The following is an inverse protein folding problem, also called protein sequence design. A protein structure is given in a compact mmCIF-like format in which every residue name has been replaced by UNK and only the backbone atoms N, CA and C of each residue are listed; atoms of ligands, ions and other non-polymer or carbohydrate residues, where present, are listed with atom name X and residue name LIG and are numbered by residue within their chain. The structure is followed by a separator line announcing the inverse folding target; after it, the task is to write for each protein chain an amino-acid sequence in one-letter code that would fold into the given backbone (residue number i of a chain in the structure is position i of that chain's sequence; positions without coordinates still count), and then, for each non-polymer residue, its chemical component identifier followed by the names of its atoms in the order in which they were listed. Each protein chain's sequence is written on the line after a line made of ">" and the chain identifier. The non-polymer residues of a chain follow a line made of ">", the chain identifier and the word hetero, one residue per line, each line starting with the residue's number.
data_IF_946850945206
#
_entry.id   IF_946850945206
#
_cell.length_a   1.000
_cell.length_b   1.000
_cell.length_c   1.000
_cell.angle_alpha   90.00
_cell.angle_beta   90.00
_cell.angle_gamma   90.00
#
_symmetry.space_group_name_H-M   'P 1'
#
loop_
_entity.id
_entity.type
_entity.pdbx_description
1 polymer ?
#
# COMPACT_ATOMS: atom_id res chain seq x y z
N UNK A 1 13.16 -12.43 -10.08
CA UNK A 1 14.13 -11.30 -10.55
C UNK A 1 14.98 -11.61 -8.52
N UNK A 2 15.72 -11.31 -8.78
CA UNK A 2 17.32 -11.88 -7.68
C UNK A 2 17.31 -10.63 -6.48
N UNK A 3 17.85 -10.56 -5.74
CA UNK A 3 17.65 -9.53 -4.81
C UNK A 3 18.43 -8.59 -5.23
N UNK A 4 20.05 -8.97 -5.77
CA UNK A 4 20.71 -7.66 -6.33
C UNK A 4 20.04 -7.03 -7.34
N UNK A 5 18.98 -7.52 -8.01
CA UNK A 5 18.02 -6.86 -9.34
C UNK A 5 16.91 -6.49 -8.63
N UNK A 6 16.54 -6.33 -7.34
CA UNK A 6 15.60 -5.80 -6.81
C UNK A 6 16.44 -4.42 -6.20
N UNK A 7 17.29 -4.56 -5.67
CA UNK A 7 17.94 -3.66 -5.45
C UNK A 7 18.59 -2.76 -5.96
N UNK A 8 19.10 -3.40 -7.24
CA UNK A 8 19.10 -2.16 -8.64
C UNK A 8 18.58 -1.27 -9.06
N UNK A 9 17.23 -1.97 -8.94
CA UNK A 9 15.59 -1.63 -9.47
C UNK A 9 15.14 -0.41 -8.27
N UNK A 10 15.13 -0.79 -7.31
CA UNK A 10 15.17 0.58 -6.10
C UNK A 10 15.96 1.24 -6.21
N UNK A 11 17.28 1.55 -6.10
CA UNK A 11 18.57 2.52 -6.86
C UNK A 11 18.15 2.98 -8.50
N UNK A 12 17.17 2.45 -9.03
CA UNK A 12 16.95 2.84 -10.38
C UNK A 12 16.11 4.01 -10.50
N UNK A 13 14.98 3.73 -9.48
CA UNK A 13 13.33 4.11 -9.13
C UNK A 13 13.88 5.37 -8.51
N UNK A 14 14.62 4.79 -7.28
CA UNK A 14 14.82 6.61 -6.43
C UNK A 14 15.93 7.36 -7.14
N UNK A 15 16.58 7.28 -7.70
CA UNK A 15 17.40 7.84 -9.07
C UNK A 15 16.58 8.66 -10.10
N UNK A 16 15.57 7.90 -10.93
CA UNK A 16 14.38 8.46 -11.34
C UNK A 16 13.58 9.59 -10.59
N UNK A 17 13.08 8.80 -9.17
CA UNK A 17 12.60 10.03 -8.22
C UNK A 17 13.26 11.25 -7.75
N UNK A 18 14.23 11.47 -7.45
CA UNK A 18 15.46 12.06 -7.23
C UNK A 18 15.66 13.10 -8.32
N UNK A 19 15.48 12.73 -9.81
CA UNK A 19 15.27 13.51 -10.81
C UNK A 19 14.52 14.15 -11.36
N UNK A 20 13.64 13.89 -10.73
CA UNK A 20 12.22 14.57 -10.18
C UNK A 20 11.87 15.62 -8.81
N UNK A 21 13.29 16.16 -8.14
CA UNK A 21 12.81 16.53 -6.99
C UNK A 21 13.16 18.15 -6.85
N UNK A 22 13.60 18.71 -8.14
CA UNK A 22 13.96 19.90 -8.21
C UNK A 22 13.46 19.89 -9.71
N UNK A 23 12.60 20.95 -10.49
CA UNK A 23 12.21 21.59 -11.26
C UNK A 23 14.05 22.24 -12.25
N UNK A 24 14.24 21.77 -13.34
CA UNK A 24 15.32 22.86 -13.84
C UNK A 24 14.68 23.83 -14.39
N UNK A 25 13.81 24.70 -14.03
CA UNK A 25 13.29 25.91 -14.54
C UNK A 25 13.23 26.72 -13.74
N UNK A 26 13.79 28.18 -13.61
CA UNK A 26 14.09 29.45 -13.29
C UNK A 26 13.04 30.44 -14.09
N UNK A 27 11.94 31.30 -13.28
CA UNK A 27 11.58 32.55 -13.44
C UNK A 27 12.46 33.50 -13.80
N UNK A 28 13.15 34.28 -14.78
CA UNK A 28 13.70 35.38 -14.80
C UNK A 28 13.30 37.09 -14.79
N UNK A 29 11.64 37.05 -13.84
CA UNK A 29 11.27 38.09 -13.83
C UNK A 29 12.20 39.00 -12.91
N UNK A 30 12.46 40.39 -13.74
CA UNK A 30 12.82 41.37 -12.39
C UNK A 30 12.05 41.43 -10.83
N UNK A 31 12.31 40.89 -10.46
CA UNK A 31 12.41 40.68 -8.40
C UNK A 31 10.51 41.08 -8.18
N UNK A 32 10.12 40.32 -7.02
CA UNK A 32 10.50 38.83 -6.69
C UNK A 32 9.54 37.97 -6.56
N UNK A 33 10.04 36.91 -7.85
CA UNK A 33 9.71 35.67 -8.27
C UNK A 33 10.36 34.54 -7.22
N UNK A 34 9.15 34.42 -6.28
CA UNK A 34 9.21 33.08 -4.88
C UNK A 34 8.74 31.69 -5.33
N UNK A 35 8.11 31.85 -5.90
CA UNK A 35 7.56 30.37 -6.19
C UNK A 35 7.79 29.59 -7.28
N UNK A 36 7.77 28.38 -7.07
CA UNK A 36 8.72 27.48 -7.70
C UNK A 36 7.83 27.14 -8.83
N UNK A 37 8.19 27.09 -9.56
CA UNK A 37 7.58 26.78 -11.39
C UNK A 37 7.35 25.39 -11.04
N UNK A 38 5.96 25.22 -11.74
CA UNK A 38 5.13 24.13 -11.81
C UNK A 38 6.75 22.89 -12.22
N UNK A 39 6.16 21.90 -11.88
CA UNK A 39 6.81 20.17 -12.36
C UNK A 39 6.53 19.83 -14.06
N UNK A 40 7.99 19.70 -14.36
CA UNK A 40 7.51 19.87 -16.39
C UNK A 40 8.77 19.62 -16.49
N UNK A 41 8.77 18.11 -17.56
CA UNK A 41 9.83 17.30 -18.00
C UNK A 41 10.77 18.18 -19.10
N UNK A 42 11.89 18.65 -18.69
CA UNK A 42 12.90 19.26 -19.79
C UNK A 42 12.56 19.17 -21.25
N UNK A 43 11.69 18.16 -22.06
CA UNK A 43 11.20 18.20 -22.95
C UNK A 43 9.81 19.03 -23.04
N UNK A 44 9.38 19.42 -21.81
CA UNK A 44 8.22 20.32 -22.32
C UNK A 44 7.89 21.56 -20.51
N UNK A 45 8.72 22.20 -21.15
CA UNK A 45 8.46 23.79 -20.44
C UNK A 45 7.06 23.76 -19.64
N UNK A 46 6.45 24.51 -18.95
CA UNK A 46 6.12 24.82 -18.32
C UNK A 46 5.38 26.37 -18.90
N UNK A 47 3.96 26.22 -19.23
CA UNK A 47 3.45 27.67 -19.91
C UNK A 47 3.31 28.79 -18.76
N UNK A 48 3.85 29.99 -18.69
CA UNK A 48 4.10 30.64 -17.98
C UNK A 48 3.51 31.86 -19.05
N UNK A 49 2.28 32.03 -18.61
CA UNK A 49 1.73 33.57 -19.85
C UNK A 49 2.35 35.00 -19.62
N UNK A 50 3.32 35.34 -20.95
CA UNK A 50 3.75 36.20 -20.93
C UNK A 50 5.45 36.83 -20.50
N UNK A 51 5.61 35.74 -19.76
CA UNK A 51 7.25 35.80 -19.14
C UNK A 51 8.57 34.80 -20.28
N UNK A 52 9.41 34.88 -19.75
CA UNK A 52 10.62 33.84 -20.08
C UNK A 52 11.28 33.06 -19.18
N UNK A 53 11.37 31.71 -19.64
CA UNK A 53 11.60 30.84 -18.68
C UNK A 53 12.98 30.05 -18.99
N UNK A 54 14.08 30.23 -18.22
CA UNK A 54 15.43 29.86 -18.49
C UNK A 54 15.66 28.42 -17.55
N UNK A 55 16.76 27.88 -18.34
CA UNK A 55 17.13 26.16 -17.64
C UNK A 55 18.62 26.58 -16.10
N UNK A 56 17.86 26.55 -15.21
CA UNK A 56 19.30 26.59 -14.30
C UNK A 56 19.98 25.46 -14.24
N UNK A 57 21.10 25.82 -15.19
CA UNK A 57 22.29 25.38 -15.22
C UNK A 57 23.12 24.91 -13.90
N UNK A 58 22.97 25.80 -12.79
CA UNK A 58 23.24 25.30 -11.73
C UNK A 58 22.51 24.17 -10.69
N UNK A 59 21.75 24.36 -10.99
CA UNK A 59 20.48 22.97 -10.54
C UNK A 59 20.83 21.79 -11.74
N UNK A 60 20.91 22.19 -12.95
CA UNK A 60 21.81 20.76 -13.62
C UNK A 60 22.62 19.97 -13.35
N UNK A 61 23.51 21.08 -12.92
CA UNK A 61 25.10 20.62 -12.13
C UNK A 61 24.85 20.28 -11.32
N UNK A 62 23.98 20.26 -9.99
CA UNK A 62 23.84 19.63 -8.82
C UNK A 62 22.86 18.11 -8.99
N UNK A 63 22.57 18.05 -9.58
CA UNK A 63 21.44 16.96 -9.96
C UNK A 63 22.11 15.42 -11.05
N UNK A 64 23.40 16.45 -11.59
CA UNK A 64 24.43 15.30 -12.69
C UNK A 64 25.49 15.40 -11.32
N UNK A 65 25.63 15.81 -10.46
CA UNK A 65 26.66 15.72 -9.32
C UNK A 65 25.72 14.54 -8.65
N UNK A 66 24.88 14.90 -8.02
CA UNK A 66 23.71 13.58 -7.09
C UNK A 66 23.83 12.19 -7.81
N UNK A 67 23.27 12.54 -9.48
CA UNK A 67 23.52 11.20 -10.00
C UNK A 67 24.59 10.35 -9.82
N UNK A 68 26.53 11.04 -10.51
CA UNK A 68 27.19 10.04 -10.01
C UNK A 68 27.40 9.71 -8.78
N UNK A 69 27.39 10.40 -7.76
CA UNK A 69 27.44 10.20 -6.24
C UNK A 69 26.51 9.06 -6.02
N UNK A 70 25.32 9.00 -6.41
CA UNK A 70 24.38 8.26 -6.19
C UNK A 70 24.94 6.91 -6.59
N UNK A 71 25.38 7.16 -8.38
CA UNK A 71 25.44 5.73 -8.95
C UNK A 71 26.97 5.05 -8.71
N UNK A 72 27.98 6.17 -8.19
CA UNK A 72 29.44 5.76 -7.37
C UNK A 72 29.05 5.32 -6.02
N UNK A 73 28.09 5.40 -4.98
CA UNK A 73 27.51 4.84 -3.80
C UNK A 73 27.28 3.30 -4.00
N UNK A 74 26.02 3.70 -5.29
CA UNK A 74 26.17 1.93 -5.75
C UNK A 74 26.82 0.90 -6.20
N UNK A 75 27.72 0.88 -7.23
CA UNK A 75 28.67 0.38 -7.57
C UNK A 75 29.70 0.14 -5.89
N UNK A 76 30.10 0.81 -5.28
CA UNK A 76 30.95 0.69 -3.74
C UNK A 76 29.90 0.29 -2.75
N UNK A 77 29.05 0.27 -2.50
CA UNK A 77 27.99 -0.81 -1.95
C UNK A 77 27.89 -1.97 -2.60
N UNK A 78 28.09 -2.20 -3.71
CA UNK A 78 28.19 -3.32 -4.22
C UNK A 78 29.52 -4.27 -4.44
N UNK A 79 30.33 -3.42 -3.56
CA UNK A 79 31.60 -4.53 -4.13
C UNK A 79 32.18 -4.65 -2.30
N UNK A 80 31.35 -5.90 -1.55
CA UNK A 80 31.70 -6.68 -0.83
C UNK A 80 32.36 -8.26 -1.22
N UNK A 81 33.15 -8.94 -1.34
CA UNK A 81 33.33 -10.40 -1.27
C UNK A 81 33.45 -11.18 -2.67
N UNK A 82 34.55 -10.89 -3.54
CA UNK A 82 35.50 -11.43 -4.67
C UNK A 82 36.85 -10.99 -4.58
N UNK A 83 37.81 -11.79 -3.94
CA UNK A 83 39.31 -11.84 -4.62
C UNK A 83 39.99 -11.48 -3.06
N UNK A 84 39.90 -12.17 -2.01
CA UNK A 84 41.48 -12.11 -1.38
C UNK A 84 41.83 -13.59 -1.32
N UNK A 85 42.77 -14.25 -2.62
CA UNK A 85 43.83 -15.30 -2.74
C UNK A 85 43.91 -15.63 -3.97
N UNK A 86 44.92 -15.48 -4.43
CA UNK A 86 45.78 -15.92 -5.10
C UNK A 86 46.97 -16.53 -4.25
N UNK A 87 46.80 -18.13 -3.52
CA UNK A 87 47.82 -18.45 -2.74
C UNK A 87 47.82 -20.49 -3.70
N UNK A 88 48.52 -20.25 -4.31
CA UNK A 88 48.56 -22.28 -4.67
C UNK A 88 48.71 -23.32 -3.56
N UNK A 89 48.26 -24.43 -3.95
CA UNK A 89 48.70 -25.61 -3.01
C UNK A 89 48.13 -26.24 -1.76
N UNK A 90 47.49 -27.60 -1.93
CA UNK A 90 47.75 -28.23 -1.03
C UNK A 90 46.44 -28.94 -0.09
N UNK A 91 46.04 -29.84 -0.90
CA UNK A 91 45.48 -30.84 -0.24
C UNK A 91 45.47 -31.36 0.88
N UNK A 92 43.99 -31.92 1.43
CA UNK A 92 44.18 -32.72 2.49
C UNK A 92 42.58 -33.08 2.67
N UNK A 93 42.12 -34.51 2.78
CA UNK A 93 40.98 -35.14 3.42
C UNK A 93 40.93 -35.24 4.60
N UNK A 94 38.86 -35.08 4.58
CA UNK A 94 38.45 -35.61 6.18
C UNK A 94 38.54 -36.94 6.72
N UNK A 95 38.61 -37.16 7.97
CA UNK A 95 38.48 -38.33 8.32
C UNK A 95 37.44 -37.61 10.11
N UNK A 96 36.08 -38.41 10.64
CA UNK A 96 35.33 -37.94 11.73
C UNK A 96 35.74 -38.65 12.94
N UNK A 97 35.61 -37.40 13.80
CA UNK A 97 36.05 -38.19 15.18
C UNK A 97 35.03 -38.08 16.42
N UNK A 98 35.17 -39.03 17.15
CA UNK A 98 33.97 -39.25 17.89
C UNK A 98 33.95 -38.32 19.03
N UNK A 99 32.91 -38.80 19.93
CA UNK A 99 32.69 -37.93 21.23
C UNK A 99 32.94 -39.00 22.57
N UNK A 100 33.68 -38.41 23.25
CA UNK A 100 33.19 -38.75 25.12
C UNK A 100 32.01 -37.92 25.79
N UNK A 101 31.78 -38.87 26.49
CA UNK A 101 30.79 -38.14 27.81
C UNK A 101 31.71 -38.11 29.00
N UNK A 102 30.42 -37.25 29.78
CA UNK A 102 30.89 -36.04 30.88
C UNK A 102 31.15 -36.72 32.49
N UNK A 103 32.34 -35.99 33.15
CA UNK A 103 32.12 -36.58 34.77
C UNK A 103 32.83 -34.58 35.37
N UNK A 104 32.50 -34.76 36.43
CA UNK A 104 32.24 -33.39 37.55
C UNK A 104 33.69 -33.27 38.15
N UNK A 105 33.53 -32.42 38.79
CA UNK A 105 33.75 -31.44 40.20
C UNK A 105 34.94 -30.06 40.14
N UNK A 106 34.22 -28.99 40.72
CA UNK A 106 35.02 -28.01 41.74
C UNK A 106 35.70 -27.45 42.06
N UNK A 107 35.86 -26.49 42.75
CA UNK A 107 36.67 -24.93 43.86
C UNK A 107 37.16 -24.59 42.39
N UNK A 108 37.82 -23.13 43.09
CA UNK A 108 37.61 -22.51 43.90
C UNK A 108 38.33 -21.07 44.06
N UNK A 109 37.75 -19.55 44.16
CA UNK A 109 38.82 -18.16 44.17
C UNK A 109 38.96 -17.49 43.31
N UNK A 110 39.49 -16.22 43.19
CA UNK A 110 38.97 -15.25 43.99
C UNK A 110 39.80 -14.10 43.47
N UNK A 111 39.15 -12.81 43.35
CA UNK A 111 39.08 -11.46 43.30
C UNK A 111 39.97 -11.12 41.87
N UNK A 112 39.88 -9.97 41.42
CA UNK A 112 40.05 -8.61 41.90
C UNK A 112 39.08 -7.13 41.35
N UNK A 113 38.35 -6.66 42.24
CA UNK A 113 37.88 -4.98 41.61
C UNK A 113 38.35 -4.62 40.74
N UNK A 114 37.56 -3.55 40.28
CA UNK A 114 37.39 -2.30 39.97
C UNK A 114 36.52 -1.53 39.22
N UNK A 115 34.95 -1.32 39.43
CA UNK A 115 34.21 -0.25 39.66
C UNK A 115 34.74 1.64 38.38
N UNK A 116 33.40 1.40 37.80
CA UNK A 116 32.98 2.90 37.41
C UNK A 116 31.80 2.53 36.93
N UNK A 117 30.64 3.14 37.73
CA UNK A 117 29.57 3.64 38.04
C UNK A 117 28.89 5.00 36.44
N UNK A 118 27.96 4.76 35.65
CA UNK A 118 27.31 5.81 35.79
C UNK A 118 25.85 5.43 36.01
N UNK A 119 25.50 6.23 36.64
CA UNK A 119 23.58 5.87 36.58
C UNK A 119 22.90 6.37 35.81
N UNK A 120 21.45 5.84 35.94
CA UNK A 120 20.32 6.15 34.80
C UNK A 120 20.16 7.15 34.81
N UNK A 121 19.74 7.34 33.64
CA UNK A 121 18.18 8.16 33.51
C UNK A 121 17.06 7.20 32.10
N UNK A 122 16.32 6.87 32.66
CA UNK A 122 14.66 6.01 32.23
C UNK A 122 14.64 7.15 30.66
N UNK A 123 14.30 6.54 29.82
CA UNK A 123 12.90 6.88 28.92
C UNK A 123 12.41 6.07 28.43
N UNK A 124 11.64 5.38 29.29
CA UNK A 124 10.29 4.46 29.01
C UNK A 124 9.43 5.48 28.35
N UNK A 125 9.12 5.17 26.57
CA UNK A 125 7.61 5.37 26.43
C UNK A 125 7.61 4.78 25.48
N UNK A 126 6.52 4.04 24.47
CA UNK A 126 4.90 3.37 25.11
C UNK A 126 4.94 2.28 24.66
N UNK A 127 4.76 1.09 25.30
CA UNK A 127 4.24 -0.39 24.89
C UNK A 127 2.57 0.56 25.10
N UNK A 128 2.16 0.58 24.31
CA UNK A 128 0.61 1.13 24.15
C UNK A 128 -0.36 -0.24 24.64
N UNK A 129 -0.53 -0.95 25.83
CA UNK A 129 -1.52 -2.15 25.96
C UNK A 129 -2.60 -1.01 25.69
N UNK A 130 -3.06 -0.98 23.92
CA UNK A 130 -4.47 -1.29 24.03
C UNK A 130 -5.16 -2.72 23.39
N UNK A 131 -5.96 -2.89 24.46
CA UNK A 131 -6.94 -3.68 24.57
C UNK A 131 -7.31 -4.05 22.87
N UNK A 132 -7.13 -5.14 22.24
CA UNK A 132 -6.92 -5.34 20.74
C UNK A 132 -8.65 -5.93 20.10
N UNK A 133 -8.99 -5.28 18.93
CA UNK A 133 -10.02 -5.89 18.52
C UNK A 133 -10.00 -7.34 17.96
N UNK A 134 -10.76 -8.19 18.75
CA UNK A 134 -10.99 -9.41 18.19
C UNK A 134 -11.92 -9.80 17.01
N UNK A 135 -10.73 -9.87 16.27
CA UNK A 135 -11.73 -10.75 14.74
C UNK A 135 -11.66 -12.29 14.78
N UNK A 136 -12.41 -12.48 13.88
CA UNK A 136 -12.45 -14.22 13.67
C UNK A 136 -12.98 -14.21 12.26
N UNK A 137 -11.71 -14.99 11.73
CA UNK A 137 -11.98 -15.15 10.34
C UNK A 137 -12.04 -16.88 10.49
N UNK A 138 -12.54 -17.22 8.59
CA UNK A 138 -12.84 -18.76 8.50
C UNK A 138 -10.81 -19.25 8.85
N UNK A 139 -10.64 -20.73 9.46
CA UNK A 139 -9.33 -21.36 9.79
C UNK A 139 -8.94 -21.34 8.62
N UNK A 140 -9.38 -21.50 7.16
CA UNK A 140 -8.93 -20.98 5.78
C UNK A 140 -8.59 -20.01 5.95
N UNK A 141 -7.22 -19.02 4.76
CA UNK A 141 -6.65 -17.87 4.63
C UNK A 141 -7.77 -17.63 3.52
N UNK A 142 -8.39 -16.57 3.41
CA UNK A 142 -10.07 -15.98 2.80
C UNK A 142 -9.23 -14.76 2.24
N UNK A 143 -8.12 -14.22 2.37
CA UNK A 143 -7.57 -12.96 2.00
C UNK A 143 -6.13 -12.14 3.18
N UNK A 144 -6.11 -11.20 3.07
CA UNK A 144 -5.44 -10.48 3.60
C UNK A 144 -5.98 -9.32 4.23
N UNK A 145 -5.31 -8.92 5.78
CA UNK A 145 -6.13 -7.80 6.64
C UNK A 145 -4.71 -6.75 6.62
N UNK A 146 -5.02 -5.60 6.29
CA UNK A 146 -4.29 -4.40 5.65
C UNK A 146 -4.72 -3.70 6.91
N UNK A 147 -3.78 -2.39 7.68
CA UNK A 147 -3.75 -1.12 8.46
C UNK A 147 -3.45 0.06 7.68
N UNK A 148 -4.29 0.76 7.76
CA UNK A 148 -3.47 2.01 7.32
C UNK A 148 -2.41 2.27 7.90
N UNK A 149 -1.73 2.81 6.68
CA UNK A 149 -0.02 3.51 6.65
C UNK A 149 -0.18 4.27 7.91
N UNK A 150 1.20 4.20 8.55
CA UNK A 150 1.32 5.84 9.69
C UNK A 150 2.03 7.01 8.96
N UNK A 151 2.86 6.55 7.86
CA UNK A 151 3.09 7.89 7.02
C UNK A 151 2.18 8.36 5.58
N UNK A 152 0.90 7.39 5.20
CA UNK A 152 0.48 7.94 4.32
C UNK A 152 -0.53 7.47 4.14
N UNK A 153 -1.99 8.27 4.79
CA UNK A 153 -3.40 7.61 5.00
C UNK A 153 -4.11 6.66 3.62
N UNK A 154 -3.11 7.45 2.39
CA UNK A 154 -3.63 6.65 1.21
C UNK A 154 -3.15 5.06 0.81
N UNK A 155 -2.55 5.02 1.94
CA UNK A 155 -1.37 3.63 1.60
C UNK A 155 -2.27 2.40 2.64
N UNK A 156 -2.15 1.14 2.19
CA UNK A 156 -2.57 0.50 3.17
C UNK A 156 -0.98 -1.21 3.71
N UNK A 157 -0.77 -1.18 4.58
CA UNK A 157 0.20 -1.72 5.10
C UNK A 157 -0.15 -3.07 5.49
N UNK A 158 0.60 -4.47 5.20
CA UNK A 158 -0.18 -6.12 5.35
C UNK A 158 0.28 -6.17 6.68
N UNK A 159 -0.82 -6.65 7.48
CA UNK A 159 -0.41 -6.44 9.14
C UNK A 159 -0.84 -8.28 8.87
N UNK A 160 -1.71 -8.97 8.53
CA UNK A 160 -1.48 -10.47 8.54
C UNK A 160 -2.20 -11.03 7.55
N UNK A 161 -2.66 -12.60 7.41
CA UNK A 161 -3.20 -13.43 6.56
C UNK A 161 -4.83 -13.78 7.28
N UNK A 162 -6.00 -12.74 6.64
CA UNK A 162 -7.21 -13.31 7.23
C UNK A 162 -7.47 -14.22 7.07
N UNK A 163 -6.73 -14.77 8.21
CA UNK A 163 -7.59 -16.31 9.22
C UNK A 163 -7.46 -16.61 10.37
N UNK A 164 -8.07 -17.64 11.04
CA UNK A 164 -8.43 -17.91 12.56
C UNK A 164 -8.17 -16.50 13.42
N UNK A 165 -8.21 -16.62 14.43
CA UNK A 165 -8.76 -15.25 15.13
C UNK A 165 -7.45 -14.69 15.24
N UNK A 166 -8.02 -13.50 15.16
CA UNK A 166 -6.80 -12.33 15.00
C UNK A 166 -6.78 -11.18 15.87
N UNK A 167 -6.13 -10.38 16.96
CA UNK A 167 -6.23 -9.68 17.42
C UNK A 167 -5.78 -8.60 16.93
N UNK A 168 -6.35 -7.13 17.04
CA UNK A 168 -6.08 -6.15 15.84
C UNK A 168 -5.46 -4.76 16.61
N UNK A 169 -5.26 -3.69 16.48
CA UNK A 169 -4.86 -2.20 17.19
C UNK A 169 -6.51 -1.77 17.46
N UNK A 170 -6.95 -1.58 18.08
CA UNK A 170 -8.46 -0.53 18.38
C UNK A 170 -8.16 0.88 17.99
N UNK A 171 -9.34 1.16 17.55
CA UNK A 171 -9.11 2.71 16.80
C UNK A 171 -8.45 2.72 15.41
N UNK A 172 -7.75 2.17 14.69
CA UNK A 172 -6.78 1.51 13.60
C UNK A 172 -8.24 1.25 12.17
N UNK A 173 -7.87 1.57 11.06
CA UNK A 173 -8.91 1.38 10.21
C UNK A 173 -7.97 0.44 9.15
N UNK A 174 -9.21 -0.98 8.94
CA UNK A 174 -8.64 -1.78 8.02
C UNK A 174 -9.06 -1.89 6.50
N UNK A 175 -8.41 -2.59 6.00
CA UNK A 175 -9.29 -2.90 4.46
C UNK A 175 -8.86 -4.56 4.61
N UNK A 176 -9.96 -5.44 3.90
CA UNK A 176 -9.96 -6.49 3.82
C UNK A 176 -9.63 -6.62 2.54
N UNK A 177 -8.76 -7.29 1.91
CA UNK A 177 -7.96 -7.82 0.36
C UNK A 177 -8.83 -9.42 0.41
N UNK A 178 -9.48 -9.59 -0.61
CA UNK A 178 -9.78 -11.34 -0.67
C UNK A 178 -9.36 -11.99 -1.45
N UNK A 179 -8.78 -13.36 -1.32
CA UNK A 179 -8.03 -13.85 -2.39
C UNK A 179 -8.55 -14.68 -3.82
N UNK A 180 -8.47 -14.01 -4.77
CA UNK A 180 -8.90 -14.03 -6.33
C UNK A 180 -8.68 -15.24 -6.95
N UNK A 181 -8.32 -16.45 -5.86
CA UNK A 181 -7.89 -17.59 -6.37
C UNK A 181 -9.19 -18.56 -6.29
N UNK A 182 -10.51 -18.09 -5.26
CA UNK A 182 -11.17 -18.99 -5.28
C UNK A 182 -12.84 -18.36 -5.61
N UNK A 183 -13.84 -19.42 -5.57
CA UNK A 183 -15.25 -18.74 -4.68
C UNK A 183 -15.09 -18.33 -3.55
N UNK A 184 -15.49 -17.14 -3.28
CA UNK A 184 -15.91 -16.71 -2.06
C UNK A 184 -17.18 -16.32 -1.19
N UNK A 185 -17.14 -16.93 -0.31
CA UNK A 185 -18.65 -16.68 0.44
C UNK A 185 -18.27 -15.91 2.13
N UNK A 186 -18.90 -14.48 1.96
CA UNK A 186 -18.76 -13.70 3.19
C UNK A 186 -19.76 -14.02 4.02
N UNK A 187 -19.66 -15.33 4.47
CA UNK A 187 -21.01 -15.66 5.38
C UNK A 187 -20.16 -15.47 6.40
N UNK A 188 -18.94 -15.45 7.15
CA UNK A 188 -18.25 -15.33 7.65
C UNK A 188 -18.25 -14.11 8.76
N UNK A 189 -18.85 -13.26 7.71
CA UNK A 189 -19.17 -11.32 8.37
C UNK A 189 -19.80 -11.30 9.47
N UNK A 190 -20.77 -12.16 9.33
CA UNK A 190 -22.14 -12.63 10.02
C UNK A 190 -21.60 -12.47 11.70
N UNK A 191 -19.95 -13.19 11.94
CA UNK A 191 -19.83 -14.07 13.20
C UNK A 191 -18.50 -13.73 13.32
N UNK A 192 -17.65 -12.59 12.84
CA UNK A 192 -15.84 -11.98 12.53
C UNK A 192 -15.93 -11.06 14.09
N UNK A 193 -17.18 -10.78 14.93
CA UNK A 193 -16.61 -9.87 15.78
C UNK A 193 -17.84 -9.62 16.27
N UNK A 194 -17.72 -8.50 17.54
CA UNK A 194 -18.47 -7.44 17.93
C UNK A 194 -18.81 -6.50 16.62
N UNK A 195 -19.92 -5.47 17.14
CA UNK A 195 -19.97 -4.77 16.07
C UNK A 195 -19.00 -3.66 15.70
N UNK A 196 -18.20 -3.38 17.11
CA UNK A 196 -16.91 -2.50 16.89
C UNK A 196 -16.02 -2.96 15.86
N UNK A 197 -15.21 -3.93 16.11
CA UNK A 197 -14.48 -4.48 15.09
C UNK A 197 -14.75 -4.84 13.67
N UNK A 198 -16.24 -5.17 13.56
CA UNK A 198 -16.71 -4.90 11.99
C UNK A 198 -16.92 -3.21 11.56
N UNK A 199 -16.64 -2.29 12.65
CA UNK A 199 -16.96 -1.13 11.85
C UNK A 199 -15.68 -0.52 11.77
N UNK A 200 -14.31 -1.49 12.01
CA UNK A 200 -13.15 -1.10 12.21
C UNK A 200 -12.56 -1.44 10.38
N UNK A 201 -13.04 -2.24 10.26
CA UNK A 201 -13.29 -2.38 8.47
C UNK A 201 -14.09 -1.57 7.56
N UNK A 202 -13.22 -0.76 7.17
CA UNK A 202 -13.78 0.56 6.66
C UNK A 202 -13.43 0.68 4.51
N UNK A 203 -12.63 -0.90 4.27
CA UNK A 203 -12.34 -0.94 2.81
C UNK A 203 -12.83 -2.07 2.94
N UNK A 204 -13.12 -2.60 1.58
CA UNK A 204 -13.14 -4.20 0.95
C UNK A 204 -12.79 -4.09 -0.33
N UNK A 205 -11.63 -5.06 -0.64
CA UNK A 205 -11.62 -5.22 -2.10
C UNK A 205 -11.77 -6.56 -2.85
N UNK A 206 -12.94 -6.59 -3.25
CA UNK A 206 -13.52 -8.03 -4.22
C UNK A 206 -13.13 -8.15 -5.36
N UNK A 207 -12.38 -7.36 -5.91
CA UNK A 207 -11.74 -7.42 -7.53
C UNK A 207 -11.68 -8.33 -7.94
N UNK A 208 -11.91 -9.23 -9.12
CA UNK A 208 -11.83 -10.47 -9.77
C UNK A 208 -11.96 -11.65 -8.60
N UNK A 209 -13.02 -11.35 -7.55
CA UNK A 209 -13.41 -12.32 -7.00
C UNK A 209 -14.57 -13.24 -7.67
N UNK A 210 -14.51 -14.58 -7.73
CA UNK A 210 -15.81 -15.06 -8.34
C UNK A 210 -17.05 -15.21 -7.10
N UNK A 211 -17.69 -14.26 -6.52
CA UNK A 211 -18.81 -13.78 -6.18
C UNK A 211 -20.62 -14.89 -6.60
N UNK A 212 -20.49 -15.58 -5.03
CA UNK A 212 -22.27 -16.26 -5.02
C UNK A 212 -23.07 -14.91 -5.24
N UNK A 213 -24.21 -15.89 -5.49
CA UNK A 213 -25.57 -14.72 -6.06
C UNK A 213 -25.90 -14.20 -4.07
N UNK A 214 -25.45 -14.53 -3.12
CA UNK A 214 -26.12 -14.24 -1.49
C UNK A 214 -24.74 -13.88 -1.26
N UNK A 215 -23.93 -13.51 -1.74
CA UNK A 215 -22.35 -13.16 -1.19
C UNK A 215 -22.20 -11.42 -0.90
N UNK A 216 -22.69 -10.42 -1.77
CA UNK A 216 -23.11 -9.27 -1.32
C UNK A 216 -23.96 -8.83 -0.06
N UNK A 217 -25.24 -10.01 0.09
CA UNK A 217 -26.13 -9.58 1.37
C UNK A 217 -25.30 -9.37 2.52
N UNK A 218 -24.18 -9.82 2.50
CA UNK A 218 -22.89 -9.90 3.98
C UNK A 218 -22.69 -8.66 3.86
N UNK A 219 -22.83 -7.67 3.34
CA UNK A 219 -21.87 -6.44 3.26
C UNK A 219 -22.70 -5.82 4.60
N UNK A 220 -23.86 -5.63 5.03
CA UNK A 220 -24.72 -4.97 5.50
C UNK A 220 -24.25 -5.21 7.28
N UNK A 221 -23.13 -6.60 7.32
CA UNK A 221 -22.12 -6.58 8.11
C UNK A 221 -21.01 -5.68 8.84
N UNK A 222 -20.81 -4.60 7.86
CA UNK A 222 -19.55 -3.83 7.53
C UNK A 222 -20.42 -2.33 7.83
N UNK A 223 -20.67 -2.03 9.19
CA UNK A 223 -21.98 -0.84 9.14
C UNK A 223 -20.86 0.56 8.64
N UNK A 224 -19.49 0.90 8.68
CA UNK A 224 -18.90 1.74 8.43
C UNK A 224 -17.87 1.59 7.14
N UNK A 225 -18.34 0.36 6.54
CA UNK A 225 -17.68 0.24 4.55
C UNK A 225 -17.84 1.52 4.45
N UNK A 226 -16.33 2.07 3.59
CA UNK A 226 -16.50 3.41 3.33
C UNK A 226 -16.12 3.35 1.56
N UNK A 227 -14.99 2.24 1.83
CA UNK A 227 -14.35 1.87 0.13
C UNK A 227 -14.85 0.20 -0.33
N UNK A 228 -15.31 0.06 -1.48
CA UNK A 228 -15.50 -1.44 -2.26
C UNK A 228 -15.05 -1.70 -3.29
N UNK A 229 -14.54 -2.04 -3.58
CA UNK A 229 -14.04 -2.58 -4.97
C UNK A 229 -14.30 -3.71 -4.99
N UNK A 230 -15.04 -4.08 -6.60
CA UNK A 230 -16.00 -4.92 -7.65
C UNK A 230 -15.98 -4.65 -8.86
N UNK A 231 -14.64 -4.05 -9.02
CA UNK A 231 -13.69 -4.16 -10.37
C UNK A 231 -13.37 -5.57 -11.07
N UNK A 232 -14.00 -5.98 -12.29
CA UNK A 232 -13.87 -7.80 -12.54
C UNK A 232 -14.63 -8.72 -12.24
N UNK A 233 -15.65 -8.76 -11.65
CA UNK A 233 -16.50 -9.47 -10.57
C UNK A 233 -17.64 -9.55 -12.34
N UNK A 234 -18.58 -10.87 -11.77
CA UNK A 234 -19.62 -10.71 -12.47
C UNK A 234 -20.92 -9.98 -11.98
N UNK A 235 -20.95 -9.32 -11.06
CA UNK A 235 -22.16 -8.54 -10.42
C UNK A 235 -22.86 -7.85 -11.43
N UNK A 236 -24.53 -7.84 -11.74
CA UNK A 236 -24.96 -7.74 -12.03
C UNK A 236 -26.19 -6.10 -11.80
N UNK A 237 -27.03 -5.52 -12.00
CA UNK A 237 -27.75 -4.56 -11.36
C UNK A 237 -28.86 -4.62 -10.61
N UNK A 238 -29.37 -5.88 -10.46
CA UNK A 238 -29.69 -6.73 -9.20
C UNK A 238 -29.09 -6.54 -7.99
N UNK A 239 -27.78 -6.82 -7.92
CA UNK A 239 -26.67 -7.18 -6.78
C UNK A 239 -26.41 -5.66 -6.15
N UNK A 240 -26.43 -4.83 -7.06
CA UNK A 240 -26.36 -3.02 -6.87
C UNK A 240 -27.44 -2.44 -5.72
N UNK A 241 -29.12 -3.80 -5.93
CA UNK A 241 -29.77 -3.44 -4.64
C UNK A 241 -29.22 -3.26 -3.19
N UNK A 242 -27.83 -4.27 -2.97
CA UNK A 242 -27.46 -4.51 -1.51
C UNK A 242 -26.30 -3.66 -1.53
N UNK A 243 -25.30 -3.16 -2.63
CA UNK A 243 -24.76 -2.14 -2.40
C UNK A 243 -25.48 -0.52 -1.99
N UNK A 244 -26.59 -0.35 -2.33
CA UNK A 244 -27.43 1.16 -2.41
C UNK A 244 -27.49 0.93 -1.03
N UNK A 245 -27.54 0.17 0.01
CA UNK A 245 -28.25 0.18 1.52
C UNK A 245 -26.70 0.46 2.27
N UNK A 246 -25.27 0.46 1.77
CA UNK A 246 -24.21 0.67 2.29
C UNK A 246 -24.15 2.40 2.57
N UNK A 247 -24.99 2.70 3.07
CA UNK A 247 -25.20 4.56 3.91
C UNK A 247 -23.89 5.14 3.90
N UNK A 248 -22.86 4.15 4.06
CA UNK A 248 -21.01 5.22 4.38
C UNK A 248 -20.41 5.08 3.47
N UNK A 249 -20.85 4.49 2.25
CA UNK A 249 -19.37 4.02 1.22
C UNK A 249 -19.41 5.39 0.24
N UNK A 250 -18.21 5.75 -0.11
CA UNK A 250 -17.67 7.44 -0.10
C UNK A 250 -17.04 6.53 -1.70
N UNK A 251 -16.36 5.48 -1.72
CA UNK A 251 -15.74 4.91 -2.87
C UNK A 251 -16.10 3.41 -3.15
N UNK A 252 -16.46 3.52 -5.20
CA UNK A 252 -17.16 2.55 -5.75
C UNK A 252 -16.52 1.95 -6.96
N UNK A 253 -15.79 1.20 -6.83
CA UNK A 253 -15.17 0.45 -8.54
C UNK A 253 -16.06 -0.57 -8.93
N UNK A 254 -16.86 -0.35 -10.21
CA UNK A 254 -17.34 -1.48 -10.57
C UNK A 254 -17.02 -1.63 -12.36
N UNK A 255 -15.65 -1.31 -12.64
CA UNK A 255 -14.87 -1.21 -13.67
C UNK A 255 -14.91 -3.11 -13.97
N UNK A 256 -15.38 -3.25 -15.55
CA UNK A 256 -15.35 -4.23 -16.12
C UNK A 256 -16.45 -5.54 -15.30
N UNK A 257 -17.82 -4.63 -15.20
CA UNK A 257 -18.32 -5.65 -14.57
C UNK A 257 -19.89 -5.67 -15.66
N UNK A 258 -20.77 -6.49 -15.44
CA UNK A 258 -22.28 -7.02 -15.57
C UNK A 258 -22.95 -5.80 -15.75
N UNK A 259 -22.88 -4.52 -14.96
CA UNK A 259 -23.40 -3.26 -14.70
C UNK A 259 -24.53 -2.60 -15.42
N UNK A 260 -25.21 -2.23 -16.27
CA UNK A 260 -25.94 -1.57 -17.03
C UNK A 260 -26.32 -0.16 -16.55
N UNK A 261 -26.74 1.02 -17.43
CA UNK A 261 -27.00 2.29 -16.89
C UNK A 261 -28.32 2.16 -16.13
N UNK A 262 -28.94 0.92 -15.75
CA UNK A 262 -29.80 1.12 -14.68
C UNK A 262 -28.87 1.10 -13.31
N UNK A 263 -27.56 0.86 -13.31
CA UNK A 263 -26.68 1.48 -12.12
C UNK A 263 -27.03 2.79 -11.45
N UNK A 264 -26.20 3.30 -12.43
CA UNK A 264 -27.01 4.75 -11.92
C UNK A 264 -28.32 5.62 -11.40
N UNK A 265 -29.19 4.38 -11.37
CA UNK A 265 -30.71 5.23 -10.77
C UNK A 265 -30.24 4.14 -9.17
N UNK A 266 -29.69 2.98 -9.40
CA UNK A 266 -29.80 2.22 -7.72
C UNK A 266 -28.57 2.80 -7.10
N UNK A 267 -27.75 3.31 -7.64
CA UNK A 267 -26.44 4.04 -6.92
C UNK A 267 -27.11 5.31 -6.15
N UNK A 268 -27.93 5.87 -6.76
CA UNK A 268 -28.78 7.43 -6.49
C UNK A 268 -28.45 7.53 -5.22
N UNK A 269 -29.13 6.59 -4.15
CA UNK A 269 -29.51 6.28 -3.07
C UNK A 269 -28.00 6.90 -2.05
N UNK A 270 -26.65 6.54 -2.70
CA UNK A 270 -25.43 6.77 -1.73
C UNK A 270 -24.99 7.92 -1.40
N UNK A 271 -25.93 8.76 -0.75
CA UNK A 271 -25.37 10.29 -0.77
C UNK A 271 -24.34 10.61 -0.37
N UNK A 272 -23.34 9.89 0.34
CA UNK A 272 -22.26 9.84 0.54
C UNK A 272 -21.00 9.43 0.03
N UNK A 273 -21.61 9.19 -1.37
CA UNK A 273 -20.10 8.55 -2.64
C UNK A 273 -19.89 9.90 -3.03
N UNK A 274 -18.35 9.74 -3.31
CA UNK A 274 -17.47 10.75 -3.73
C UNK A 274 -16.46 10.13 -4.91
N UNK A 275 -16.51 9.02 -4.74
CA UNK A 275 -15.89 8.57 -6.26
C UNK A 275 -16.53 7.08 -6.73
N UNK A 276 -16.92 6.85 -7.92
CA UNK A 276 -17.47 5.72 -8.71
C UNK A 276 -16.93 5.46 -9.90
N UNK A 277 -15.71 4.35 -10.09
CA UNK A 277 -16.17 3.94 -11.49
C UNK A 277 -16.61 2.94 -11.90
N UNK A 278 -16.84 3.22 -13.56
CA UNK A 278 -17.55 2.23 -14.22
C UNK A 278 -17.05 1.90 -15.41
N UNK A 279 -17.24 0.96 -16.15
CA UNK A 279 -16.64 0.84 -17.46
C UNK A 279 -17.97 0.71 -18.21
N UNK A 280 -18.29 0.68 -19.36
CA UNK A 280 -19.28 -0.30 -20.28
C UNK A 280 -20.41 0.99 -20.14
N UNK A 281 -20.09 2.46 -19.87
CA UNK A 281 -20.93 3.09 -19.84
C UNK A 281 -20.69 3.47 -21.70
N UNK A 282 -21.52 3.31 -22.65
CA UNK A 282 -21.41 3.39 -24.02
C UNK A 282 -20.75 4.23 -24.76
N UNK A 283 -19.74 5.57 -24.19
CA UNK A 283 -19.03 6.84 -24.66
C UNK A 283 -20.46 7.87 -24.34
N UNK A 284 -21.09 7.86 -23.96
CA UNK A 284 -22.55 8.04 -24.85
C UNK A 284 -22.76 9.42 -23.34
N UNK A 285 -22.11 10.57 -23.72
CA UNK A 285 -22.12 11.87 -22.54
C UNK A 285 -23.24 12.51 -22.21
N UNK A 286 -24.19 11.73 -22.62
CA UNK A 286 -25.41 12.16 -22.63
C UNK A 286 -25.68 10.88 -20.85
N UNK A 287 -25.35 10.46 -20.94
CA UNK A 287 -25.20 9.04 -19.73
C UNK A 287 -24.48 9.58 -18.62
N UNK A 288 -23.56 9.67 -18.68
CA UNK A 288 -22.34 10.45 -17.89
C UNK A 288 -22.67 11.61 -17.19
N UNK A 289 -23.49 12.45 -18.12
CA UNK A 289 -24.32 13.81 -17.55
C UNK A 289 -25.77 13.43 -16.81
N UNK A 290 -25.90 12.87 -17.09
CA UNK A 290 -27.20 12.26 -16.59
C UNK A 290 -26.83 11.61 -15.62
N UNK A 291 -25.85 10.77 -15.32
CA UNK A 291 -25.30 10.42 -13.86
C UNK A 291 -24.45 11.58 -13.17
N UNK A 292 -24.04 12.55 -12.90
CA UNK A 292 -23.31 13.27 -12.50
C UNK A 292 -24.25 14.36 -11.87
N UNK A 293 -25.33 14.74 -13.12
CA UNK A 293 -26.81 15.20 -12.25
C UNK A 293 -27.56 14.89 -11.27
N UNK A 294 -27.47 12.81 -11.29
CA UNK A 294 -28.23 12.14 -10.10
C UNK A 294 -27.36 12.18 -8.98
N UNK A 295 -26.43 12.19 -8.83
CA UNK A 295 -25.03 12.19 -7.44
C UNK A 295 -23.42 13.50 -8.21
N UNK A 296 -23.93 14.59 -8.08
CA UNK A 296 -23.15 16.06 -8.38
C UNK A 296 -22.61 16.13 -7.27
N UNK A 297 -22.31 15.35 -5.76
CA UNK A 297 -21.25 15.42 -5.14
C UNK A 297 -20.30 14.55 -5.52
N UNK A 298 -20.30 13.05 -6.39
CA UNK A 298 -19.60 12.28 -6.87
C UNK A 298 -18.77 12.69 -8.26
N UNK A 299 -17.74 12.38 -7.97
CA UNK A 299 -16.56 12.36 -9.16
C UNK A 299 -16.90 11.02 -9.75
N UNK A 300 -17.56 11.08 -11.06
CA UNK A 300 -17.76 9.66 -12.14
C UNK A 300 -16.65 9.77 -12.61
N UNK A 301 -15.41 8.66 -12.27
CA UNK A 301 -14.63 7.98 -13.55
C UNK A 301 -15.26 7.26 -15.00
N UNK A 302 -14.83 7.14 -16.18
CA UNK A 302 -15.38 6.36 -16.48
C UNK A 302 -13.98 6.19 -17.21
N UNK A 303 -14.16 4.58 -17.17
CA UNK A 303 -12.69 3.55 -18.43
C UNK A 303 -12.87 3.19 -19.59
N UNK A 304 -12.32 3.63 -20.46
CA UNK A 304 -12.77 2.80 -21.78
C UNK A 304 -12.61 1.12 -21.46
N UNK A 305 -12.97 0.51 -21.45
CA UNK A 305 -13.19 -1.02 -21.37
C UNK A 305 -12.12 -1.18 -22.70
N UNK A 306 -11.09 -2.06 -22.26
CA UNK A 306 -10.85 -2.71 -23.60
C UNK A 306 -11.17 -3.75 -23.95
N UNK A 307 -11.90 -3.89 -25.17
CA UNK A 307 -12.70 -4.88 -26.04
C UNK A 307 -11.61 -5.37 -26.71
#
# INVERSE_FOLDING_TARGET
>A
MNAKQRRALLIGIVGFIAIGGFPPWKDTSPAPAGTPLPFAPISMPPVVEGHSIEIDITRLAIMWILMVVVTAASIWLGKDSEGASKGGAGTITYEPIKMPKPSAAKSSGAQILETLTIDAKASSAKSSQTSGLKLKFPDVKVGELLTESEDDPEYWTLISDAKGRLEVPQGKRFQLELSKEREISLDFLSSMGNKDARSAIVSLDLSEAELNKDTLSYLKYLPALEELDLSGTEITDEDLDEISKLSQLKKLWLDDTNTSKAAAEKLSGLSNLKKLSISHLDGNEVEINSLKLRIPSCEVVVREGNT
#
